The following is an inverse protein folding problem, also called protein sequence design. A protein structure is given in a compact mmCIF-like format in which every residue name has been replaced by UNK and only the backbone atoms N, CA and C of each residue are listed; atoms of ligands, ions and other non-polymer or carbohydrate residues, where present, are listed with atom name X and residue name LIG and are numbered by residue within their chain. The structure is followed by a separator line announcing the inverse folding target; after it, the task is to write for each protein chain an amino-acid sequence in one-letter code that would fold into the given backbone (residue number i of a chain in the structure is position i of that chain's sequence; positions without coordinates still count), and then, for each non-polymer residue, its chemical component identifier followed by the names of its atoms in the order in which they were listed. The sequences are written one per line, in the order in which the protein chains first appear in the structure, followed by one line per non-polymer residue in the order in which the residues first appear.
data_IF_548169057292
#
_entry.id   IF_548169057292
#
_cell.length_a   1.000
_cell.length_b   1.000
_cell.length_c   1.000
_cell.angle_alpha   90.00
_cell.angle_beta   90.00
_cell.angle_gamma   90.00
#
_symmetry.space_group_name_H-M   'P 1'
#
loop_
_entity.id
_entity.type
_entity.pdbx_description
1 polymer ?
#
# COMPACT_ATOMS: atom_id res chain seq x y z
N UNK A 1 27.91 -0.19 8.13
CA UNK A 1 27.33 -1.55 8.07
C UNK A 1 26.81 -1.58 9.16
N UNK A 2 25.28 -1.56 9.48
CA UNK A 2 24.68 -1.76 10.44
C UNK A 2 23.37 -3.08 10.50
N UNK A 3 23.03 -2.96 11.71
CA UNK A 3 21.98 -4.25 12.10
C UNK A 3 20.40 -3.66 12.27
N UNK A 4 19.84 -3.72 11.32
CA UNK A 4 18.61 -3.54 11.07
C UNK A 4 17.63 -4.75 11.86
N UNK A 5 16.95 -4.67 12.90
CA UNK A 5 15.25 -4.91 12.88
C UNK A 5 13.95 -4.47 12.64
N UNK A 6 13.64 -5.11 11.66
CA UNK A 6 12.62 -4.97 10.95
C UNK A 6 11.38 -5.58 11.46
N UNK A 7 10.10 -5.17 11.74
CA UNK A 7 9.03 -5.51 12.23
C UNK A 7 7.90 -5.04 11.34
N UNK A 8 7.75 -6.55 10.52
CA UNK A 8 6.34 -6.59 9.71
C UNK A 8 5.20 -6.89 10.41
N UNK A 9 3.99 -5.74 10.45
CA UNK A 9 2.89 -6.38 11.16
C UNK A 9 1.66 -7.47 9.89
N UNK A 10 2.31 -7.81 8.96
CA UNK A 10 1.56 -8.24 7.96
C UNK A 10 2.10 -9.56 7.78
N UNK A 11 1.63 -11.19 7.37
CA UNK A 11 2.19 -12.25 7.08
C UNK A 11 2.97 -11.59 5.81
N UNK A 12 4.22 -12.44 5.85
CA UNK A 12 4.90 -12.43 4.16
C UNK A 12 4.92 -14.19 4.29
N UNK A 13 4.36 -14.67 2.82
CA UNK A 13 3.48 -15.79 2.33
C UNK A 13 3.80 -15.50 1.14
N UNK A 14 3.44 -16.56 -0.01
CA UNK A 14 3.36 -16.39 -1.23
C UNK A 14 2.15 -15.54 -1.64
N UNK A 15 1.08 -15.45 -0.46
CA UNK A 15 0.00 -14.22 -0.93
C UNK A 15 0.29 -13.24 0.45
N UNK A 16 0.98 -12.05 -0.48
CA UNK A 16 1.33 -10.93 0.34
C UNK A 16 0.85 -9.75 -0.24
N UNK A 17 -0.03 -8.79 0.67
CA UNK A 17 0.14 -7.72 0.17
C UNK A 17 0.87 -6.50 0.40
N UNK A 18 -0.09 -4.71 -0.22
CA UNK A 18 1.00 -3.78 0.36
C UNK A 18 1.86 -3.76 1.15
N UNK A 19 1.86 -3.77 2.79
CA UNK A 19 2.70 -3.78 3.51
C UNK A 19 3.50 -4.37 3.85
N UNK A 20 3.39 -5.64 3.89
CA UNK A 20 4.30 -7.05 3.50
C UNK A 20 5.52 -7.17 2.71
N UNK A 21 4.71 -6.42 1.31
CA UNK A 21 6.03 -6.80 0.53
C UNK A 21 6.17 -5.32 0.01
N UNK A 22 6.32 -4.25 0.97
CA UNK A 22 7.14 -3.38 0.73
C UNK A 22 8.33 -3.53 1.90
N UNK A 23 7.93 -4.20 3.25
CA UNK A 23 8.86 -3.92 4.57
C UNK A 23 9.82 -5.59 3.60
N UNK A 24 9.42 -6.48 3.06
CA UNK A 24 10.49 -7.16 1.91
C UNK A 24 11.26 -6.08 1.40
N UNK A 25 10.79 -5.38 0.46
CA UNK A 25 11.50 -4.33 -0.56
C UNK A 25 12.57 -3.82 0.23
N UNK A 26 12.20 -3.01 1.39
CA UNK A 26 13.10 -2.26 2.69
C UNK A 26 14.27 -2.91 2.96
N UNK A 27 13.80 -4.40 3.61
CA UNK A 27 14.61 -5.60 3.90
C UNK A 27 16.01 -5.72 3.20
N UNK A 28 15.22 -5.84 1.69
CA UNK A 28 16.13 -6.12 0.32
C UNK A 28 16.92 -5.01 0.03
N UNK A 29 16.25 -3.85 -0.07
CA UNK A 29 17.60 -2.92 -0.23
C UNK A 29 18.52 -2.56 0.76
N UNK A 30 18.31 -3.18 2.33
CA UNK A 30 19.38 -2.74 3.16
C UNK A 30 19.92 -3.79 3.36
N UNK A 31 19.39 -4.85 2.92
CA UNK A 31 20.55 -6.27 2.63
C UNK A 31 21.62 -5.81 1.24
N UNK A 32 20.99 -5.64 0.28
CA UNK A 32 22.26 -4.78 -1.17
C UNK A 32 23.33 -3.91 -0.86
N UNK A 33 22.65 -3.06 0.36
CA UNK A 33 23.68 -2.15 0.54
C UNK A 33 25.08 -2.70 2.02
N UNK A 34 24.27 -3.90 1.95
CA UNK A 34 25.62 -4.48 2.79
C UNK A 34 25.09 -4.92 4.84
N UNK A 35 24.13 -4.07 5.30
CA UNK A 35 23.72 -4.58 6.10
C UNK A 35 22.97 -5.39 6.49
N UNK A 36 23.02 -6.03 8.09
CA UNK A 36 22.80 -7.01 8.43
C UNK A 36 21.03 -6.60 8.61
N UNK A 37 20.71 -7.72 7.84
CA UNK A 37 18.56 -7.38 8.49
C UNK A 37 18.32 -8.37 9.08
N UNK A 38 17.55 -8.40 10.00
CA UNK A 38 16.57 -9.05 10.40
C UNK A 38 15.04 -9.04 10.60
N UNK A 39 13.94 -9.69 9.67
CA UNK A 39 12.70 -9.60 8.99
C UNK A 39 12.12 -10.31 10.57
N UNK A 40 11.15 -9.64 11.14
CA UNK A 40 10.02 -10.53 12.46
C UNK A 40 8.90 -10.23 11.60
N UNK A 41 8.18 -11.39 11.16
CA UNK A 41 6.61 -11.15 11.10
C UNK A 41 5.86 -12.48 11.52
N UNK A 42 4.61 -12.03 11.40
CA UNK A 42 3.60 -12.73 12.32
C UNK A 42 3.92 -14.43 12.09
N UNK A 43 3.86 -14.65 10.59
CA UNK A 43 3.84 -16.30 10.21
C UNK A 43 5.29 -17.09 10.70
N UNK A 44 5.25 -18.45 10.47
CA UNK A 44 6.35 -19.08 10.89
C UNK A 44 7.74 -18.68 9.92
N UNK A 45 9.18 -18.58 10.43
CA UNK A 45 9.77 -18.26 8.78
C UNK A 45 10.45 -19.29 7.78
N UNK A 46 9.81 -20.33 8.15
CA UNK A 46 9.64 -21.83 7.02
C UNK A 46 8.86 -21.01 6.02
N UNK A 47 7.55 -20.64 6.51
CA UNK A 47 6.92 -20.03 5.24
C UNK A 47 7.09 -18.73 4.87
N UNK A 48 7.89 -18.10 4.69
CA UNK A 48 8.34 -16.80 4.20
C UNK A 48 9.13 -16.87 2.71
N UNK A 49 8.79 -15.85 2.34
CA UNK A 49 9.18 -15.96 0.44
C UNK A 49 9.54 -14.64 0.69
N UNK A 50 11.35 -14.62 0.96
CA UNK A 50 11.22 -13.59 1.09
C UNK A 50 12.28 -12.97 -0.62
N UNK A 51 12.80 -14.80 -1.07
CA UNK A 51 13.43 -13.79 -2.10
C UNK A 51 14.79 -13.99 -1.87
N UNK A 52 15.61 -13.84 -0.67
CA UNK A 52 17.22 -13.10 -0.56
C UNK A 52 17.22 -13.88 0.59
N UNK A 53 17.85 -14.89 0.77
CA UNK A 53 19.04 -15.64 1.99
C UNK A 53 19.58 -14.90 3.15
N UNK A 54 20.14 -13.43 2.85
CA UNK A 54 20.76 -12.86 3.06
C UNK A 54 19.76 -12.24 4.20
N UNK A 55 18.67 -11.94 4.24
CA UNK A 55 17.57 -11.65 5.45
C UNK A 55 17.26 -12.74 6.22
N UNK A 56 17.64 -12.50 7.66
CA UNK A 56 16.71 -13.60 8.72
C UNK A 56 15.67 -13.26 9.14
N UNK A 57 15.19 -14.27 8.53
CA UNK A 57 13.88 -14.04 8.98
C UNK A 57 13.61 -14.77 10.34
N UNK A 58 12.41 -13.91 11.35
CA UNK A 58 12.00 -14.79 12.40
C UNK A 58 10.75 -14.40 12.91
N UNK A 59 10.03 -15.09 13.54
CA UNK A 59 8.29 -14.79 14.30
C UNK A 59 8.33 -13.71 14.66
N UNK A 60 7.32 -13.19 14.63
CA UNK A 60 7.19 -11.80 15.69
C UNK A 60 6.09 -12.61 16.37
N UNK A 61 7.01 -12.63 17.93
CA UNK A 61 6.44 -13.08 19.02
C UNK A 61 6.05 -11.62 19.86
N UNK A 62 4.88 -11.09 19.97
CA UNK A 62 4.82 -9.55 20.78
C UNK A 62 5.18 -9.75 21.81
N UNK A 63 5.18 -10.59 22.66
CA UNK A 63 5.35 -10.76 23.97
C UNK A 63 7.37 -10.77 23.72
N UNK A 64 8.08 -11.22 22.83
CA UNK A 64 9.37 -10.81 22.86
C UNK A 64 9.91 -10.46 21.84
N UNK A 65 9.45 -9.29 21.25
CA UNK A 65 10.12 -8.27 20.05
C UNK A 65 11.30 -7.71 20.66
N UNK A 66 11.08 -7.29 21.93
CA UNK A 66 12.32 -6.66 22.41
C UNK A 66 13.39 -7.47 22.89
N UNK A 67 13.05 -8.77 22.94
CA UNK A 67 14.37 -9.68 23.32
C UNK A 67 15.19 -9.72 21.49
N UNK A 68 13.64 -10.11 20.75
CA UNK A 68 14.71 -10.36 19.87
C UNK A 68 15.54 -9.47 18.85
N UNK A 69 14.92 -7.71 19.62
CA UNK A 69 15.77 -6.95 19.13
C UNK A 69 17.43 -6.61 19.34
N UNK A 70 17.53 -7.42 20.37
CA UNK A 70 18.92 -7.75 20.79
C UNK A 70 20.15 -7.74 20.08
N UNK A 71 21.11 -7.00 19.97
CA UNK A 71 22.12 -7.02 19.13
C UNK A 71 22.15 -6.25 18.07
N UNK A 72 20.86 -5.75 17.89
CA UNK A 72 20.59 -5.00 16.78
C UNK A 72 21.13 -3.19 16.74
N UNK A 73 21.20 -2.50 16.02
CA UNK A 73 21.47 -0.97 16.21
C UNK A 73 20.47 -0.24 15.82
N UNK A 74 19.58 -0.62 15.31
CA UNK A 74 18.25 0.47 15.13
C UNK A 74 16.81 -0.86 14.38
N UNK A 75 15.74 -0.14 14.43
CA UNK A 75 14.34 -0.63 14.49
C UNK A 75 13.71 0.10 13.01
N UNK A 76 13.06 -0.29 12.08
CA UNK A 76 11.78 -0.23 11.03
C UNK A 76 10.79 -0.65 11.89
N UNK A 77 9.72 0.23 12.36
CA UNK A 77 8.88 -0.71 12.45
C UNK A 77 7.42 0.31 11.29
N UNK A 78 6.39 -1.02 11.10
CA UNK A 78 4.75 -0.34 10.81
C UNK A 78 3.68 -0.80 11.62
N UNK A 79 2.43 -0.27 11.75
CA UNK A 79 1.68 -0.05 12.34
C UNK A 79 1.71 -1.09 13.64
N UNK A 80 -0.14 -1.63 14.18
CA UNK A 80 0.16 -1.83 15.22
C UNK A 80 1.05 -3.28 16.16
N UNK A 81 1.91 -3.80 15.12
CA UNK A 81 2.89 -4.55 16.00
C UNK A 81 4.11 -4.07 16.28
N UNK A 82 4.31 -2.85 16.28
CA UNK A 82 5.21 -1.79 16.39
C UNK A 82 5.22 -1.10 17.51
N UNK A 83 4.31 -1.31 18.74
CA UNK A 83 3.52 -1.07 19.89
C UNK A 83 3.88 -1.72 20.66
N UNK A 84 3.90 -3.12 20.34
CA UNK A 84 4.40 -4.53 21.17
C UNK A 84 5.83 -4.19 21.40
N UNK A 85 7.06 -4.10 20.38
CA UNK A 85 8.45 -3.41 20.59
C UNK A 85 8.75 -2.05 22.17
N UNK A 86 7.68 -0.99 21.09
CA UNK A 86 8.00 0.05 21.91
C UNK A 86 7.36 0.24 23.37
N UNK A 87 6.92 -0.79 23.75
CA UNK A 87 6.11 -0.77 25.37
C UNK A 87 7.45 -1.90 26.08
N UNK A 88 8.06 -2.42 25.24
CA UNK A 88 9.37 -3.50 26.12
C UNK A 88 10.76 -2.55 25.89
N UNK A 89 11.06 -1.95 24.62
CA UNK A 89 12.65 -0.91 24.21
C UNK A 89 12.25 0.22 24.42
N UNK A 90 13.12 1.05 24.63
CA UNK A 90 13.31 2.56 24.38
C UNK A 90 14.86 3.16 24.14
N UNK A 91 15.90 2.18 23.65
CA UNK A 91 17.15 2.11 23.86
C UNK A 91 17.54 2.21 22.41
N UNK A 92 16.85 1.62 21.39
CA UNK A 92 17.27 2.03 20.25
C UNK A 92 16.77 2.97 19.37
N UNK A 93 17.49 3.35 18.14
CA UNK A 93 17.26 4.08 17.27
C UNK A 93 15.55 3.49 16.68
N UNK A 94 14.64 4.67 16.69
CA UNK A 94 13.48 4.14 15.28
C UNK A 94 12.84 4.62 14.33
N UNK A 95 13.22 3.78 13.38
CA UNK A 95 12.19 4.26 11.57
C UNK A 95 10.74 3.97 11.90
N UNK A 96 9.87 5.05 11.82
CA UNK A 96 8.44 4.60 11.50
C UNK A 96 8.11 4.86 10.09
N UNK A 97 7.79 3.64 10.06
CA UNK A 97 7.93 3.73 8.35
C UNK A 97 6.05 4.34 8.33
N UNK A 98 5.21 5.47 7.47
CA UNK A 98 4.05 5.95 7.72
C UNK A 98 3.28 6.08 5.95
N UNK A 99 3.67 5.33 5.46
CA UNK A 99 3.82 5.54 3.95
C UNK A 99 2.14 4.93 3.97
N UNK A 100 1.28 4.67 4.81
CA UNK A 100 -0.40 4.37 4.21
C UNK A 100 -0.71 5.14 5.99
N UNK A 101 -1.74 5.80 5.47
CA UNK A 101 -2.63 6.53 6.61
C UNK A 101 -3.86 5.79 7.05
N UNK A 102 -3.42 4.62 7.21
CA UNK A 102 -3.98 3.69 7.73
C UNK A 102 -4.91 4.09 8.70
N UNK A 103 -4.85 5.50 10.04
CA UNK A 103 -5.73 5.80 10.77
C UNK A 103 -7.14 6.80 10.00
N UNK A 104 -7.04 6.77 8.61
CA UNK A 104 -7.71 7.58 7.68
C UNK A 104 -8.67 6.58 6.94
N UNK A 105 -8.00 5.48 6.55
CA UNK A 105 -8.16 4.77 5.16
C UNK A 105 -9.28 3.49 6.55
N UNK A 106 -8.96 3.14 7.34
CA UNK A 106 -9.51 2.54 8.68
C UNK A 106 -11.25 3.30 9.17
N UNK A 107 -11.09 5.10 8.45
CA UNK A 107 -12.60 5.73 8.91
C UNK A 107 -13.54 4.98 7.81
N UNK A 108 -13.13 4.34 7.18
CA UNK A 108 -14.57 3.72 6.39
C UNK A 108 -15.29 2.89 6.98
N UNK A 109 -14.62 2.00 7.24
CA UNK A 109 -14.90 0.95 8.13
C UNK A 109 -15.58 0.85 10.12
N UNK A 110 -16.14 2.53 10.25
CA UNK A 110 -16.45 2.88 11.36
C UNK A 110 -18.04 2.13 11.50
N UNK A 111 -19.02 2.46 10.54
CA UNK A 111 -20.15 1.49 10.63
C UNK A 111 -20.46 -0.19 10.66
N UNK A 112 -19.32 -0.83 10.30
CA UNK A 112 -19.43 -2.52 10.64
C UNK A 112 -18.09 -2.79 11.66
N UNK A 113 -17.56 -2.02 12.08
CA UNK A 113 -16.71 -2.34 13.12
C UNK A 113 -16.37 -2.01 14.14
N UNK A 114 -17.67 -0.56 14.09
CA UNK A 114 -17.63 0.38 15.21
C UNK A 114 -16.57 1.68 15.43
N UNK A 115 -16.34 2.23 16.71
CA UNK A 115 -15.33 3.27 17.15
C UNK A 115 -14.21 2.74 17.66
N UNK A 116 -13.59 1.39 17.71
CA UNK A 116 -12.69 0.53 18.61
C UNK A 116 -11.36 0.47 17.88
N UNK A 117 -11.71 0.29 16.61
CA UNK A 117 -10.52 0.50 15.36
C UNK A 117 -9.91 1.79 15.21
N UNK A 118 -10.80 2.54 14.96
CA UNK A 118 -10.08 4.30 15.19
C UNK A 118 -9.26 4.53 16.67
N UNK A 119 -9.91 4.26 17.92
CA UNK A 119 -9.41 4.41 18.70
C UNK A 119 -8.18 3.64 19.08
N UNK A 120 -7.94 2.70 18.22
CA UNK A 120 -6.29 2.22 18.64
C UNK A 120 -5.61 2.51 17.41
N UNK A 121 -5.84 2.59 16.59
CA UNK A 121 -5.41 3.31 15.36
C UNK A 121 -4.60 4.65 15.63
N UNK A 122 -5.48 5.47 16.16
CA UNK A 122 -5.15 6.93 16.99
C UNK A 122 -4.24 6.64 18.03
N UNK A 123 -4.40 5.47 18.89
CA UNK A 123 -3.66 5.74 20.08
C UNK A 123 -2.23 5.04 19.54
N UNK A 124 -2.01 3.62 18.57
CA UNK A 124 -0.87 3.80 17.76
C UNK A 124 0.04 4.74 17.21
N UNK A 125 -0.38 5.70 16.22
CA UNK A 125 0.00 6.88 15.72
C UNK A 125 0.61 7.80 16.70
N UNK A 126 -0.29 8.21 17.71
CA UNK A 126 0.12 9.14 19.06
C UNK A 126 1.37 8.45 20.16
N UNK A 127 1.32 7.13 19.85
CA UNK A 127 2.59 6.37 20.22
C UNK A 127 3.99 5.77 19.57
N UNK A 128 3.77 5.54 18.43
CA UNK A 128 5.15 5.62 17.29
C UNK A 128 5.41 7.28 16.90
N UNK A 129 4.84 7.87 16.73
CA UNK A 129 4.69 8.99 16.40
C UNK A 129 5.84 10.20 17.59
N UNK A 130 5.53 9.66 19.06
CA UNK A 130 6.41 10.13 19.90
C UNK A 130 7.37 9.66 20.26
N UNK A 131 7.51 8.61 19.89
CA UNK A 131 9.01 7.54 19.99
C UNK A 131 9.67 7.11 19.11
N UNK A 132 9.42 7.57 18.13
CA UNK A 132 10.04 7.45 16.32
C UNK A 132 10.98 8.11 16.39
N UNK A 133 12.15 8.35 15.84
CA UNK A 133 13.56 9.43 15.39
C UNK A 133 13.19 9.29 14.07
N UNK A 134 13.23 8.81 12.95
CA UNK A 134 12.86 8.98 11.51
C UNK A 134 11.70 8.89 10.93
N UNK A 135 10.91 9.31 10.43
CA UNK A 135 9.60 9.08 10.06
C UNK A 135 9.52 9.20 7.95
N UNK A 136 8.99 7.65 7.53
CA UNK A 136 8.98 7.77 6.25
C UNK A 136 7.29 8.11 5.87
N UNK A 137 7.45 8.70 4.42
CA UNK A 137 6.37 8.76 4.23
C UNK A 137 6.10 9.14 2.85
N UNK A 138 5.07 8.73 2.48
CA UNK A 138 4.74 8.48 0.85
C UNK A 138 4.59 9.78 -0.49
N UNK A 139 4.60 10.66 0.28
CA UNK A 139 4.28 11.94 -0.78
C UNK A 139 4.59 13.30 0.37
N UNK A 140 4.16 14.79 -0.32
CA UNK A 140 4.61 15.82 0.28
C UNK A 140 3.26 16.03 1.06
N UNK A 141 2.37 15.66 0.40
CA UNK A 141 0.68 15.77 1.07
C UNK A 141 0.90 15.29 2.37
N UNK A 142 1.20 13.31 2.46
CA UNK A 142 1.61 13.05 4.03
C UNK A 142 2.64 13.95 4.50
N UNK A 143 3.65 13.96 4.17
CA UNK A 143 4.33 14.79 5.09
C UNK A 143 4.43 15.98 5.70
N UNK A 144 3.25 16.72 4.73
CA UNK A 144 2.74 17.96 5.67
C UNK A 144 1.65 17.72 6.49
N UNK A 145 1.10 16.61 6.31
CA UNK A 145 -0.31 16.20 7.36
C UNK A 145 0.38 15.39 8.72
N UNK A 146 1.40 14.70 8.38
CA UNK A 146 1.91 14.23 9.64
C UNK A 146 3.10 15.23 10.25
N UNK A 147 3.71 16.64 9.79
CA UNK A 147 4.28 17.17 10.13
C UNK A 147 3.24 17.75 10.85
N UNK A 148 1.87 18.06 10.48
CA UNK A 148 0.64 18.97 11.78
C UNK A 148 0.59 18.04 13.02
N UNK A 149 0.89 16.62 13.01
CA UNK A 149 0.72 15.55 13.84
C UNK A 149 1.97 15.86 14.79
N UNK A 150 3.11 16.08 14.29
CA UNK A 150 4.51 15.99 14.49
C UNK A 150 4.16 17.26 15.58
N UNK A 151 3.84 18.39 15.09
CA UNK A 151 3.88 19.29 15.76
C UNK A 151 3.34 19.43 17.28
N UNK A 152 1.80 19.09 16.87
CA UNK A 152 0.64 18.96 18.21
C UNK A 152 1.67 17.99 19.17
N UNK A 153 2.03 16.60 18.74
CA UNK A 153 2.82 16.29 19.98
C UNK A 153 4.59 16.74 20.31
N UNK A 154 4.95 18.08 20.10
CA UNK A 154 5.78 18.61 20.36
C UNK A 154 7.20 18.33 19.39
N UNK A 155 6.97 17.04 18.54
CA UNK A 155 8.52 17.07 17.60
C UNK A 155 8.85 17.73 16.61
N UNK A 156 8.05 18.81 16.11
CA UNK A 156 8.92 20.05 15.93
C UNK A 156 8.31 20.80 16.93
N UNK A 157 9.79 21.40 16.75
CA UNK A 157 10.31 22.38 17.98
C UNK A 157 11.92 23.02 17.64
N UNK A 158 12.57 24.28 18.49
CA UNK A 158 13.38 24.83 18.18
C UNK A 158 15.24 24.31 17.98
N UNK A 159 14.79 22.90 18.74
CA UNK A 159 15.98 22.64 18.55
C UNK A 159 15.92 21.75 17.56
N UNK A 160 14.98 20.76 16.66
CA UNK A 160 15.16 20.53 15.40
C UNK A 160 14.63 21.18 14.09
N UNK A 161 14.43 22.25 14.41
CA UNK A 161 14.38 23.52 13.12
C UNK A 161 15.69 24.10 13.19
N UNK A 162 16.64 23.89 14.33
CA UNK A 162 17.92 24.79 14.34
C UNK A 162 18.64 23.62 14.00
N UNK A 163 18.32 22.60 13.91
CA UNK A 163 19.29 21.12 13.23
C UNK A 163 19.26 21.18 12.10
N UNK A 164 18.09 21.25 11.48
CA UNK A 164 17.33 21.37 10.32
C UNK A 164 16.25 21.88 10.05
N UNK A 165 16.27 22.74 9.17
CA UNK A 165 14.94 23.99 8.46
C UNK A 165 13.79 23.24 7.83
N UNK A 166 14.58 22.47 7.40
CA UNK A 166 13.74 21.35 6.45
C UNK A 166 13.27 19.97 7.24
N UNK A 167 13.65 19.89 8.63
CA UNK A 167 13.01 18.96 8.67
C UNK A 167 13.14 17.77 8.37
N UNK A 168 14.01 17.36 7.50
CA UNK A 168 14.00 16.00 6.47
C UNK A 168 14.84 14.83 7.41
N UNK A 169 15.47 15.31 8.14
CA UNK A 169 16.04 14.71 9.37
C UNK A 169 15.27 13.94 10.43
N UNK A 170 13.94 14.46 10.46
CA UNK A 170 12.70 13.83 11.53
C UNK A 170 11.71 13.47 10.87
N UNK A 171 10.94 13.90 9.51
CA UNK A 171 10.42 13.34 8.18
C UNK A 171 10.66 13.32 6.78
N UNK A 172 10.61 12.01 6.42
CA UNK A 172 11.44 12.00 4.77
C UNK A 172 10.35 11.49 3.63
N UNK A 173 10.30 11.95 2.63
CA UNK A 173 10.01 10.75 1.63
C UNK A 173 10.34 9.62 1.09
N UNK A 174 9.87 8.93 1.22
CA UNK A 174 10.23 7.26 0.97
C UNK A 174 9.10 6.80 0.00
N UNK A 175 8.66 6.74 -1.07
CA UNK A 175 7.75 6.49 -1.82
C UNK A 175 7.65 4.71 -1.89
N UNK A 176 6.24 4.32 -2.72
CA UNK A 176 6.44 3.02 -2.63
C UNK A 176 7.41 3.31 -4.16
N UNK A 177 8.93 2.08 -4.57
CA UNK A 177 9.56 1.98 -5.03
C UNK A 177 9.53 0.81 -6.50
N UNK A 178 9.69 0.81 -7.34
CA UNK A 178 9.31 -0.29 -8.50
C UNK A 178 10.42 -1.03 -8.36
N UNK A 179 10.06 -2.51 -8.72
CA UNK A 179 11.60 -3.01 -8.82
C UNK A 179 12.68 -2.88 -10.07
N UNK A 180 13.79 -3.10 -9.86
CA UNK A 180 14.79 -3.21 -10.93
C UNK A 180 14.45 -3.83 -12.27
N UNK A 181 15.08 -2.92 -13.24
CA UNK A 181 15.28 -3.80 -14.40
C UNK A 181 13.77 -3.18 -15.17
N UNK A 182 13.63 -4.57 -16.01
CA UNK A 182 12.34 -3.95 -17.58
C UNK A 182 11.55 -5.51 -16.26
N UNK A 183 9.59 -4.94 -16.49
CA UNK A 183 9.08 -5.76 -16.74
C UNK A 183 9.38 -7.32 -17.15
N UNK A 184 8.87 -8.08 -17.12
CA UNK A 184 8.61 -9.77 -17.68
C UNK A 184 8.07 -9.44 -18.45
N UNK A 185 8.23 -10.72 -19.16
CA UNK A 185 7.22 -10.76 -20.96
C UNK A 185 6.05 -10.90 -20.00
N UNK A 186 4.97 -10.52 -20.94
CA UNK A 186 3.58 -11.00 -20.36
C UNK A 186 3.45 -12.69 -20.76
N UNK A 187 2.64 -13.62 -20.14
CA UNK A 187 2.26 -14.76 -20.18
C UNK A 187 1.31 -14.46 -21.58
N UNK A 188 0.88 -16.05 -22.56
CA UNK A 188 -0.39 -15.47 -23.30
C UNK A 188 -1.20 -15.20 -23.06
N UNK A 189 -2.37 -14.07 -23.27
CA UNK A 189 -3.42 -13.91 -22.51
C UNK A 189 -4.66 -15.26 -22.47
N UNK A 190 -5.13 -15.40 -23.02
CA UNK A 190 -5.63 -17.42 -23.15
C UNK A 190 -5.16 -18.60 -21.83
N UNK A 191 -4.10 -18.01 -20.95
CA UNK A 191 -3.85 -18.73 -20.28
C UNK A 191 -3.74 -18.38 -18.90
N UNK A 192 -4.14 -16.71 -18.70
CA UNK A 192 -4.29 -15.95 -17.82
C UNK A 192 -6.13 -15.63 -17.86
N UNK A 193 -6.35 -14.97 -18.79
CA UNK A 193 -8.00 -15.10 -18.95
C UNK A 193 -8.66 -15.42 -19.93
N UNK A 194 -8.39 -17.30 -19.18
CA UNK A 194 -9.69 -18.05 -20.31
C UNK A 194 -11.46 -17.74 -21.09
N UNK A 195 -11.07 -17.56 -21.84
CA UNK A 195 -12.38 -17.11 -22.78
C UNK A 195 -12.25 -16.10 -23.37
N UNK A 196 -11.64 -15.08 -22.92
CA UNK A 196 -11.15 -13.53 -23.36
C UNK A 196 -10.18 -13.79 -24.65
N UNK A 197 -11.37 -13.18 -26.02
CA UNK A 197 -9.96 -13.48 -27.15
C UNK A 197 -9.32 -11.95 -27.26
N UNK A 198 -7.94 -12.81 -27.66
CA UNK A 198 -6.30 -12.02 -27.93
C UNK A 198 -6.87 -10.51 -27.70
N UNK A 199 -7.79 -9.90 -28.92
CA UNK A 199 -8.17 -9.02 -29.59
C UNK A 199 -9.32 -8.15 -29.07
N UNK A 200 -9.70 -9.14 -27.84
CA UNK A 200 -10.79 -8.16 -27.12
C UNK A 200 -10.43 -6.70 -25.93
N UNK A 201 -10.79 -5.92 -25.88
CA UNK A 201 -10.24 -5.12 -25.08
C UNK A 201 -10.27 -5.47 -23.44
N UNK A 202 -9.74 -5.19 -22.71
CA UNK A 202 -9.50 -5.75 -21.01
C UNK A 202 -9.12 -4.98 -20.17
N UNK A 203 -10.15 -3.93 -19.74
CA UNK A 203 -9.60 -2.98 -18.41
C UNK A 203 -9.47 -3.38 -17.22
N UNK A 204 -8.45 -3.03 -16.85
CA UNK A 204 -7.50 -3.42 -15.35
C UNK A 204 -7.84 -3.00 -14.30
N UNK A 205 -8.90 -3.52 -13.45
CA UNK A 205 -9.23 -2.37 -12.18
C UNK A 205 -7.93 -2.62 -10.64
N UNK A 206 -7.91 -4.36 -10.98
CA UNK A 206 -7.47 -5.30 -9.53
C UNK A 206 -8.06 -5.43 -8.59
N UNK A 207 -7.63 -5.69 -7.34
CA UNK A 207 -8.04 -5.51 -5.85
C UNK A 207 -9.10 -4.43 -5.82
N UNK A 208 -10.10 -4.69 -4.84
CA UNK A 208 -11.27 -3.52 -4.23
C UNK A 208 -11.01 -3.33 -3.04
N UNK A 209 -10.86 -2.31 -2.31
CA UNK A 209 -11.05 -1.73 -1.07
C UNK A 209 -11.74 -0.93 -0.84
N UNK A 210 -12.52 -0.79 0.22
CA UNK A 210 -13.64 0.14 0.53
C UNK A 210 -13.30 1.98 0.30
N UNK A 211 -12.21 2.00 0.40
CA UNK A 211 -11.87 3.92 -0.31
C UNK A 211 -12.05 3.79 -2.13
N UNK A 212 -12.27 2.54 -2.75
CA UNK A 212 -12.22 2.75 -4.14
C UNK A 212 -13.54 2.95 -4.62
N UNK A 213 -13.81 3.20 -5.68
CA UNK A 213 -15.12 3.39 -6.26
C UNK A 213 -15.18 2.78 -7.74
N UNK A 214 -15.18 1.40 -7.69
CA UNK A 214 -15.49 0.40 -8.75
C UNK A 214 -17.00 0.66 -9.71
N UNK A 215 -17.97 0.70 -8.49
CA UNK A 215 -18.95 1.11 -9.21
C UNK A 215 -18.97 1.86 -10.26
N UNK A 216 -18.26 3.28 -10.33
CA UNK A 216 -18.12 4.06 -11.51
C UNK A 216 -17.89 3.13 -12.60
N UNK A 217 -16.95 2.72 -12.92
CA UNK A 217 -17.02 1.59 -13.66
C UNK A 217 -17.54 0.93 -14.17
N UNK A 218 -18.71 0.50 -13.59
CA UNK A 218 -19.82 -0.15 -14.08
C UNK A 218 -20.81 0.34 -14.76
N UNK A 219 -20.89 1.51 -14.07
CA UNK A 219 -21.78 2.74 -14.61
C UNK A 219 -21.48 3.15 -16.53
N UNK A 220 -20.34 3.53 -16.25
CA UNK A 220 -19.43 3.39 -17.53
C UNK A 220 -19.29 2.52 -18.22
N UNK A 221 -20.25 1.02 -18.03
CA UNK A 221 -19.61 -0.01 -19.02
C UNK A 221 -20.66 0.36 -20.20
N UNK A 222 -22.13 0.20 -19.73
CA UNK A 222 -22.91 0.40 -20.73
C UNK A 222 -22.46 1.13 -21.83
N UNK A 223 -21.63 2.18 -22.20
CA UNK A 223 -21.18 3.35 -22.83
C UNK A 223 -19.97 2.29 -23.65
N UNK A 224 -19.19 1.54 -22.53
CA UNK A 224 -17.93 0.73 -23.71
C UNK A 224 -18.44 -0.14 -24.13
N UNK A 225 -19.70 -1.19 -23.78
CA UNK A 225 -20.58 -2.32 -24.51
C UNK A 225 -20.80 -1.61 -25.91
N UNK A 226 -21.46 -0.48 -25.84
CA UNK A 226 -22.11 -0.14 -27.35
C UNK A 226 -21.07 0.51 -28.20
N UNK A 227 -20.05 0.70 -27.94
CA UNK A 227 -18.65 0.47 -29.03
C UNK A 227 -18.20 -0.58 -29.25
N UNK A 228 -17.53 -1.26 -28.14
CA UNK A 228 -16.99 -2.54 -28.44
C UNK A 228 -17.38 -3.79 -27.71
N UNK A 229 -18.68 -4.43 -28.05
CA UNK A 229 -19.50 -5.32 -26.90
C UNK A 229 -18.33 -6.52 -26.45
N UNK A 230 -16.95 -6.58 -27.00
CA UNK A 230 -16.39 -7.67 -26.32
C UNK A 230 -15.66 -7.17 -25.10
N UNK A 231 -15.47 -5.91 -24.76
CA UNK A 231 -14.90 -5.06 -23.61
C UNK A 231 -15.18 -6.02 -22.25
N UNK A 232 -14.03 -6.39 -21.38
CA UNK A 232 -14.26 -6.84 -19.97
C UNK A 232 -13.20 -5.80 -19.15
N UNK A 233 -14.04 -5.91 -18.07
CA UNK A 233 -13.28 -5.51 -16.83
C UNK A 233 -12.86 -6.29 -15.77
N UNK A 234 -11.41 -6.79 -15.32
CA UNK A 234 -11.01 -7.75 -14.30
C UNK A 234 -10.86 -6.93 -13.17
N UNK A 235 -11.45 -7.49 -12.14
CA UNK A 235 -11.08 -6.86 -10.40
C UNK A 235 -10.15 -8.62 -10.30
N UNK A 236 -9.53 -8.21 -8.58
CA UNK A 236 -9.36 -9.11 -8.35
C UNK A 236 -9.36 -9.52 -6.91
N UNK A 237 -9.67 -10.92 -6.38
CA UNK A 237 -10.29 -11.02 -5.10
C UNK A 237 -9.38 -10.43 -4.50
N UNK A 238 -9.95 -10.37 -3.06
CA UNK A 238 -8.86 -10.24 -1.93
C UNK A 238 -8.16 -11.11 -1.64
N UNK A 239 -6.56 -11.47 -1.02
CA UNK A 239 -5.99 -12.52 -0.49
C UNK A 239 -6.73 -12.91 0.65
N UNK A 240 -7.27 -12.16 1.25
CA UNK A 240 -7.77 -12.26 2.97
C UNK A 240 -8.54 -11.93 3.60
N UNK A 241 -10.06 -12.20 2.98
CA UNK A 241 -11.21 -11.53 3.17
C UNK A 241 -12.17 -11.70 4.59
N UNK A 242 -11.27 -12.52 5.28
CA UNK A 242 -11.73 -12.53 6.50
C UNK A 242 -10.96 -11.64 7.28
N UNK A 243 -9.88 -10.77 6.96
CA UNK A 243 -9.50 -9.42 7.75
C UNK A 243 -10.05 -7.96 7.16
N UNK A 244 -10.58 -8.13 6.16
CA UNK A 244 -10.74 -6.51 5.55
C UNK A 244 -12.36 -6.73 5.12
N UNK A 245 -13.51 -5.81 5.70
CA UNK A 245 -14.49 -5.50 5.30
C UNK A 245 -14.45 -5.07 3.51
N UNK A 246 -14.99 -5.70 3.05
CA UNK A 246 -15.35 -5.73 1.51
C UNK A 246 -16.97 -5.44 0.76
N UNK A 247 -16.91 -4.03 1.32
CA UNK A 247 -18.34 -3.98 1.44
C UNK A 247 -18.47 -3.37 0.00
N UNK A 248 -17.21 -2.62 -0.83
CA UNK A 248 -17.17 -2.32 -2.12
C UNK A 248 -17.56 -3.52 -2.76
N UNK A 249 -16.66 -4.38 -2.83
CA UNK A 249 -16.07 -5.68 -3.83
C UNK A 249 -17.58 -6.35 -3.73
N UNK A 250 -18.38 -6.97 -2.94
CA UNK A 250 -19.87 -7.52 -2.60
C UNK A 250 -20.87 -6.75 -3.50
N UNK A 251 -20.60 -5.03 -3.33
CA UNK A 251 -21.70 -4.27 -3.77
C UNK A 251 -21.46 -4.49 -5.72
N UNK A 252 -20.45 -4.63 -6.19
CA UNK A 252 -19.87 -4.65 -6.93
C UNK A 252 -19.91 -5.63 -8.10
N UNK A 253 -19.67 -7.25 -7.29
CA UNK A 253 -20.46 -8.25 -7.98
C UNK A 253 -21.98 -8.39 -7.96
N UNK A 254 -22.64 -7.78 -6.76
CA UNK A 254 -24.17 -7.98 -6.93
C UNK A 254 -24.73 -6.78 -8.37
N UNK A 255 -24.16 -5.70 -8.32
CA UNK A 255 -24.60 -5.12 -9.95
C UNK A 255 -24.12 -5.21 -10.89
N UNK A 256 -23.00 -6.34 -10.75
CA UNK A 256 -22.38 -7.02 -12.38
C UNK A 256 -23.83 -8.43 -12.40
N UNK A 257 -24.02 -9.10 -11.16
CA UNK A 257 -24.74 -9.88 -11.38
C UNK A 257 -26.10 -9.85 -11.53
N UNK A 258 -26.83 -8.74 -11.39
CA UNK A 258 -27.98 -8.02 -11.43
C UNK A 258 -28.36 -7.60 -13.22
N UNK A 259 -27.25 -7.25 -13.77
CA UNK A 259 -26.44 -6.42 -15.09
C UNK A 259 -26.61 -8.27 -16.07
N UNK A 260 -26.38 -9.36 -15.25
CA UNK A 260 -26.06 -10.01 -16.31
C UNK A 260 -24.39 -10.14 -16.58
N UNK A 261 -23.87 -9.59 -16.50
CA UNK A 261 -22.33 -9.04 -16.44
C UNK A 261 -21.27 -9.62 -15.86
N UNK A 262 -21.79 -10.92 -15.13
CA UNK A 262 -20.93 -11.59 -14.12
C UNK A 262 -20.36 -12.65 -14.37
N UNK A 263 -19.29 -12.87 -15.26
CA UNK A 263 -18.47 -14.28 -15.51
C UNK A 263 -18.30 -13.66 -17.24
N UNK A 264 -18.76 -12.85 -17.42
CA UNK A 264 -18.93 -12.55 -19.01
C UNK A 264 -17.83 -11.02 -19.20
N UNK A 265 -18.37 -9.84 -19.02
CA UNK A 265 -18.35 -8.47 -19.21
C UNK A 265 -17.74 -8.08 -18.01
N UNK A 266 -17.87 -8.69 -17.03
CA UNK A 266 -17.32 -8.06 -15.30
C UNK A 266 -16.79 -9.65 -15.14
N UNK A 267 -15.00 -9.68 -14.62
CA UNK A 267 -14.83 -10.80 -14.01
C UNK A 267 -14.02 -10.49 -12.64
N UNK A 268 -14.36 -11.32 -11.81
CA UNK A 268 -13.61 -11.40 -10.48
C UNK A 268 -12.39 -12.37 -10.45
N UNK A 269 -11.04 -12.30 -10.93
CA UNK A 269 -9.83 -13.39 -10.93
C UNK A 269 -9.09 -13.39 -9.58
N UNK A 270 -9.23 -14.59 -8.91
CA UNK A 270 -8.20 -14.98 -7.56
C UNK A 270 -7.21 -14.19 -7.84
N UNK A 271 -6.61 -13.49 -6.61
CA UNK A 271 -5.14 -12.91 -6.26
C UNK A 271 -4.20 -13.57 -6.95
N UNK A 272 -3.36 -13.19 -7.08
CA UNK A 272 -2.01 -14.30 -7.69
C UNK A 272 -1.24 -14.31 -6.81
N UNK A 273 -0.30 -15.02 -6.70
CA UNK A 273 1.29 -15.22 -6.15
C UNK A 273 1.94 -13.99 -6.27
N UNK A 274 2.87 -13.61 -4.95
CA UNK A 274 3.63 -12.90 -5.19
C UNK A 274 4.35 -12.45 -6.79
N UNK A 275 4.93 -13.71 -7.11
CA UNK A 275 5.71 -13.79 -8.25
C UNK A 275 5.22 -13.60 -9.74
N UNK A 276 3.55 -13.86 -9.28
CA UNK A 276 2.78 -13.92 -10.62
C UNK A 276 1.68 -12.67 -10.83
N UNK A 277 1.79 -12.01 -9.51
CA UNK A 277 1.06 -10.40 -9.37
C UNK A 277 0.94 -9.57 -10.24
N UNK A 278 1.13 -9.93 -11.41
CA UNK A 278 1.69 -8.42 -12.40
C UNK A 278 0.94 -9.83 -13.66
N UNK A 279 0.49 -11.06 -13.43
CA UNK A 279 0.06 -10.98 -15.13
C UNK A 279 -1.55 -10.56 -15.36
N UNK A 280 -2.12 -10.53 -14.29
CA UNK A 280 -3.33 -9.95 -15.12
C UNK A 280 -3.69 -8.53 -16.00
N UNK A 281 -2.56 -7.55 -15.32
CA UNK A 281 -2.58 -6.75 -15.17
C UNK A 281 -1.64 -6.33 -16.46
N UNK A 282 -0.87 -7.68 -16.98
CA UNK A 282 0.16 -7.24 -18.31
C UNK A 282 -0.31 -7.78 -19.59
N UNK A 283 -1.91 -8.89 -19.52
CA UNK A 283 -2.50 -9.35 -20.26
C UNK A 283 -3.68 -8.40 -20.97
N UNK A 284 -3.66 -6.83 -19.99
CA UNK A 284 -4.70 -5.89 -20.19
C UNK A 284 -4.72 -4.68 -20.95
N UNK A 285 -5.17 -4.30 -21.65
CA UNK A 285 -5.01 -3.12 -22.74
C UNK A 285 -4.85 -1.88 -22.00
N UNK A 286 -5.77 -1.29 -20.89
CA UNK A 286 -5.89 0.04 -20.08
C UNK A 286 -5.60 -0.71 -18.62
N UNK A 287 -5.40 -0.01 -17.86
CA UNK A 287 -5.45 -0.01 -16.41
C UNK A 287 -6.71 1.16 -15.68
N UNK A 288 -7.98 1.25 -14.82
CA UNK A 288 -8.99 2.31 -14.49
C UNK A 288 -8.65 1.71 -13.04
N UNK A 289 -8.56 2.98 -12.23
CA UNK A 289 -8.51 3.37 -11.16
C UNK A 289 -9.46 4.28 -10.56
N UNK A 290 -10.05 3.96 -10.16
CA UNK A 290 -11.25 5.37 -9.47
C UNK A 290 -11.56 5.35 -8.11
N UNK A 291 -11.27 6.47 -7.71
CA UNK A 291 -11.73 6.71 -6.06
C UNK A 291 -12.79 7.35 -5.92
N UNK A 292 -13.03 8.04 -4.37
CA UNK A 292 -14.24 8.79 -4.08
C UNK A 292 -13.65 9.61 -3.86
N UNK A 293 -13.68 10.98 -3.87
CA UNK A 293 -12.88 12.29 -3.24
C UNK A 293 -12.91 11.87 -1.75
N UNK A 294 -11.91 12.51 -1.22
CA UNK A 294 -11.80 12.47 0.53
C UNK A 294 -10.46 12.22 0.40
N UNK A 295 -10.07 12.68 2.46
CA UNK A 295 -9.06 12.63 3.00
C UNK A 295 -8.21 11.68 2.85
N UNK A 296 -8.44 10.99 2.53
CA UNK A 296 -8.35 9.38 2.14
C UNK A 296 -7.41 9.44 1.18
N UNK A 297 -8.28 9.70 -0.37
CA UNK A 297 -7.24 10.01 -1.91
C UNK A 297 -6.30 10.94 -1.64
N UNK A 298 -6.71 11.94 -0.93
CA UNK A 298 -5.56 13.12 -0.88
C UNK A 298 -4.10 12.34 -0.25
N UNK A 299 -4.24 11.72 0.78
CA UNK A 299 -3.32 11.40 1.29
C UNK A 299 -2.24 10.14 1.07
N UNK A 300 -3.41 9.14 0.33
CA UNK A 300 -2.84 7.98 0.04
C UNK A 300 -1.81 7.65 -1.38
N UNK A 301 -0.99 6.96 -1.09
CA UNK A 301 -0.02 7.06 -2.58
C UNK A 301 -1.08 5.80 -3.08
N UNK A 302 -1.43 5.47 -3.83
CA UNK A 302 -1.71 4.73 -4.99
C UNK A 302 -0.94 3.33 -5.63
N UNK A 303 -0.62 2.54 -4.70
CA UNK A 303 0.92 1.79 -4.74
C UNK A 303 0.75 0.97 -5.82
N UNK A 304 -0.61 0.49 -6.56
CA UNK A 304 -1.20 0.08 -7.88
C UNK A 304 -0.55 0.71 -8.79
N UNK A 305 -0.66 2.38 -9.18
CA UNK A 305 -0.50 2.86 -9.65
C UNK A 305 1.17 2.98 -10.30
N UNK A 306 1.74 2.75 -9.19
CA UNK A 306 3.57 2.61 -9.85
C UNK A 306 3.66 1.40 -10.55
N UNK A 307 2.88 0.31 -9.83
CA UNK A 307 3.47 -0.88 -10.44
C UNK A 307 2.82 -0.77 -11.97
N UNK A 308 1.71 -0.54 -12.04
CA UNK A 308 1.12 -0.18 -13.54
C UNK A 308 2.05 1.14 -14.56
N UNK A 309 2.69 1.67 -13.73
CA UNK A 309 3.60 2.66 -14.85
C UNK A 309 4.71 2.06 -15.08
N UNK A 310 5.29 1.14 -13.87
CA UNK A 310 6.34 0.55 -14.39
C UNK A 310 6.29 -0.76 -15.68
N UNK A 311 4.79 -1.55 -15.58
CA UNK A 311 4.36 -2.21 -16.48
C UNK A 311 4.01 -1.88 -17.52
N UNK A 312 4.61 -0.35 -17.78
CA UNK A 312 3.77 0.37 -19.14
C UNK A 312 2.43 0.23 -19.47
N UNK A 313 1.48 -0.04 -18.31
CA UNK A 313 0.05 0.19 -18.85
C UNK A 313 -0.48 1.49 -18.78
N UNK A 314 -1.17 1.68 -20.05
CA UNK A 314 -1.82 3.19 -19.94
C UNK A 314 -2.60 2.84 -18.58
N UNK A 315 -3.26 4.20 -17.91
CA UNK A 315 -4.03 3.97 -16.87
C UNK A 315 -5.35 5.33 -17.19
N UNK A 316 -6.72 5.62 -16.72
CA UNK A 316 -7.19 6.21 -16.13
C UNK A 316 -7.49 6.00 -15.01
N UNK A 317 -7.47 7.45 -14.19
CA UNK A 317 -7.72 7.28 -13.31
C UNK A 317 -8.95 8.33 -12.85
N UNK A 318 -9.42 8.79 -11.64
CA UNK A 318 -10.45 10.00 -10.85
C UNK A 318 -8.94 11.07 -10.67
N UNK A 319 -9.51 12.31 -10.44
CA UNK A 319 -8.99 12.79 -10.00
C UNK A 319 -8.95 13.05 -8.34
N UNK A 320 -7.51 13.36 -8.20
CA UNK A 320 -7.30 13.65 -6.33
C UNK A 320 -5.98 12.84 -5.82
N UNK A 321 -5.23 13.10 -4.92
CA UNK A 321 -4.28 12.32 -4.61
C UNK A 321 -3.05 13.30 -5.52
N UNK A 322 -1.71 12.32 -5.06
CA UNK A 322 -0.35 12.67 -5.55
C UNK A 322 -0.11 11.52 -6.97
N UNK A 323 -0.79 10.69 -7.02
CA UNK A 323 -0.70 9.63 -8.67
C UNK A 323 -1.55 10.35 -9.76
N UNK A 324 -2.51 10.89 -9.44
CA UNK A 324 -3.37 11.67 -10.35
C UNK A 324 -2.63 12.47 -11.06
N UNK A 325 -1.72 13.59 -10.53
CA UNK A 325 -0.89 14.64 -10.64
C UNK A 325 0.16 13.64 -11.21
N UNK A 326 0.83 12.48 -10.87
CA UNK A 326 1.68 11.89 -11.94
C UNK A 326 1.02 11.61 -13.05
N UNK A 327 0.12 11.09 -13.06
CA UNK A 327 -0.98 10.47 -14.49
C UNK A 327 -0.68 11.87 -15.58
N UNK A 328 -1.34 13.26 -15.38
CA UNK A 328 -1.89 14.03 -16.04
C UNK A 328 -0.40 14.76 -16.56
N UNK A 329 0.87 15.06 -15.17
CA UNK A 329 1.76 15.30 -15.64
C UNK A 329 2.44 14.80 -16.57
N UNK A 330 2.52 13.30 -16.39
CA UNK A 330 3.89 12.32 -17.48
C UNK A 330 3.22 12.68 -18.47
N UNK A 331 1.78 11.93 -18.74
CA UNK A 331 1.13 11.77 -19.99
C UNK A 331 0.88 10.09 -19.69
N UNK A 332 1.04 9.31 -18.98
CA UNK A 332 1.02 8.16 -18.63
C UNK A 332 -0.31 7.56 -18.71
N UNK A 333 -1.22 8.28 -19.06
CA UNK A 333 -2.87 8.13 -19.48
C UNK A 333 -3.58 9.14 -18.96
N UNK A 334 -4.31 8.90 -18.35
CA UNK A 334 -6.09 9.93 -18.36
C UNK A 334 -6.95 10.70 -17.01
N UNK A 335 -6.53 11.97 -16.42
CA UNK A 335 -7.79 12.00 -15.25
C UNK A 335 -8.67 12.11 -15.95
N UNK A 336 -10.05 11.42 -14.91
CA UNK A 336 -11.52 12.26 -15.19
C UNK A 336 -12.22 12.74 -13.68
N UNK A 337 -12.99 13.64 -14.04
CA UNK A 337 -13.46 14.11 -12.56
C UNK A 337 -14.30 13.05 -11.93
N UNK A 338 -13.95 12.84 -10.54
CA UNK A 338 -14.68 11.45 -10.07
C UNK A 338 -15.93 12.08 -9.67
N UNK A 339 -16.79 10.40 -9.93
CA UNK A 339 -18.15 10.49 -9.94
C UNK A 339 -18.61 10.30 -11.50
N UNK A 340 -17.86 11.11 -12.45
CA UNK A 340 -18.54 11.15 -13.79
C UNK A 340 -18.08 9.63 -14.98
N UNK A 341 -19.56 9.42 -15.10
CA UNK A 341 -19.26 8.05 -15.63
C UNK A 341 -18.81 8.15 -17.13
N UNK A 342 -19.37 9.00 -17.54
CA UNK A 342 -19.23 9.51 -18.94
C UNK A 342 -17.94 10.06 -19.49
N UNK A 343 -17.20 11.03 -18.54
CA UNK A 343 -16.36 11.22 -18.96
C UNK A 343 -14.77 10.09 -18.40
N UNK A 344 -15.14 9.09 -17.32
CA UNK A 344 -14.01 7.52 -17.50
C UNK A 344 -14.60 6.63 -18.93
N UNK A 345 -15.81 6.63 -19.37
CA UNK A 345 -16.05 5.93 -20.75
C UNK A 345 -15.23 6.79 -21.59
N UNK A 346 -15.69 7.74 -22.20
CA UNK A 346 -14.96 8.86 -23.40
C UNK A 346 -13.25 8.67 -22.98
N UNK A 347 -12.87 8.78 -21.97
CA UNK A 347 -11.14 8.53 -21.51
C UNK A 347 -10.80 7.24 -22.43
N UNK A 348 -11.46 6.45 -21.75
CA UNK A 348 -11.46 5.10 -22.64
C UNK A 348 -11.36 4.52 -23.75
N UNK A 349 -12.35 5.10 -24.41
CA UNK A 349 -12.60 4.66 -25.69
C UNK A 349 -11.46 5.62 -26.43
N UNK A 350 -11.48 6.74 -26.10
CA UNK A 350 -9.88 7.48 -26.73
C UNK A 350 -8.59 6.71 -26.95
N UNK A 351 -8.25 6.20 -25.51
CA UNK A 351 -7.26 5.26 -25.39
C UNK A 351 -7.00 4.17 -25.93
N UNK A 352 -7.97 3.16 -26.00
CA UNK A 352 -8.62 2.33 -26.56
C UNK A 352 -8.70 2.25 -28.36
N UNK A 353 -9.11 3.37 -29.19
CA UNK A 353 -9.24 3.74 -30.24
C UNK A 353 -7.68 4.28 -30.84
N UNK A 354 -7.00 4.65 -30.02
CA UNK A 354 -5.43 5.33 -30.87
C UNK A 354 -4.72 4.69 -29.91
N UNK A 355 -4.10 3.45 -30.44
CA UNK A 355 -2.60 2.96 -30.25
C UNK A 355 -1.63 3.99 -30.05
N UNK A 356 -0.69 4.75 -31.16
CA UNK A 356 0.34 5.42 -30.84
C UNK A 356 -0.49 6.03 -29.42
N UNK A 357 -1.33 7.16 -29.06
CA UNK A 357 -1.61 7.47 -27.52
C UNK A 357 -0.85 6.59 -26.79
N UNK A 358 -2.08 5.08 -26.63
CA UNK A 358 -1.53 3.78 -25.58
C UNK A 358 0.02 4.03 -25.93
N UNK A 359 0.73 3.86 -26.86
CA UNK A 359 2.30 4.13 -26.96
C UNK A 359 2.79 5.01 -26.51
N UNK A 360 2.21 6.16 -26.50
CA UNK A 360 3.31 7.33 -25.94
C UNK A 360 2.89 7.23 -24.13
N UNK A 361 1.81 6.99 -23.90
CA UNK A 361 1.50 6.65 -22.28
C UNK A 361 1.87 5.85 -21.64
N UNK A 362 2.44 4.43 -22.31
CA UNK A 362 3.26 3.32 -21.60
C UNK A 362 4.12 3.81 -21.82
N UNK A 363 5.42 4.44 -22.52
CA UNK A 363 6.38 4.59 -22.20
C UNK A 363 6.71 5.96 -21.16
N UNK A 364 5.83 7.16 -21.41
CA UNK A 364 5.88 7.60 -20.18
C UNK A 364 5.67 7.09 -19.18
N UNK A 365 4.75 6.23 -18.22
CA UNK A 365 4.50 5.43 -17.42
C UNK A 365 5.98 5.17 -17.18
N UNK A 366 6.84 3.90 -17.83
CA UNK A 366 8.10 3.28 -18.05
C UNK A 366 9.04 4.81 -17.32
N UNK A 367 9.30 5.20 -18.35
CA UNK A 367 10.34 6.04 -17.97
C UNK A 367 10.02 7.31 -16.71
N UNK A 368 8.47 7.18 -15.77
CA UNK A 368 9.01 7.55 -14.95
C UNK A 368 9.07 6.84 -13.55
N UNK A 369 8.80 5.22 -13.44
CA UNK A 369 9.09 4.29 -13.01
C UNK A 369 10.40 4.20 -12.71
N UNK A 370 11.32 4.15 -14.19
CA UNK A 370 12.57 3.81 -13.94
C UNK A 370 13.27 4.96 -13.21
N UNK A 371 13.27 5.81 -12.83
CA UNK A 371 13.25 6.62 -12.04
C UNK A 371 13.25 6.78 -10.36
N UNK A 372 12.14 5.23 -10.04
CA UNK A 372 11.57 5.54 -8.59
C UNK A 372 12.27 3.79 -8.32
N UNK A 373 12.47 3.35 -9.00
CA UNK A 373 13.49 2.05 -8.15
C UNK A 373 13.46 2.13 -6.52
N UNK A 374 13.29 0.47 -6.11
CA UNK A 374 13.54 0.33 -4.34
C UNK A 374 14.74 1.15 -3.83
N UNK A 375 15.56 0.78 -5.23
CA UNK A 375 17.39 1.16 -4.49
C UNK A 375 17.48 2.59 -4.63
N UNK A 376 16.84 3.70 -5.12
CA UNK A 376 16.93 4.88 -5.48
C UNK A 376 15.65 5.64 -4.20
N UNK A 377 14.30 5.10 -4.22
CA UNK A 377 13.76 5.65 -3.35
C UNK A 377 14.31 5.44 -1.79
N UNK A 378 14.64 4.08 -1.22
CA UNK A 378 15.49 4.37 -0.35
C UNK A 378 16.66 5.22 0.57
N UNK A 379 16.92 6.15 -0.45
CA UNK A 379 18.06 6.60 -0.24
C UNK A 379 18.06 7.10 0.93
N UNK A 380 17.11 7.64 1.79
CA UNK A 380 17.11 8.49 3.17
C UNK A 380 17.39 7.20 3.94
N UNK A 381 16.55 6.42 3.92
CA UNK A 381 16.31 4.79 5.10
C UNK A 381 18.24 4.67 4.67
N UNK A 382 19.04 4.66 3.81
CA UNK A 382 19.65 4.10 3.84
C UNK A 382 21.07 5.14 4.14
N UNK A 383 21.13 6.20 4.07
CA UNK A 383 21.99 7.31 4.72
C UNK A 383 21.26 7.01 6.63
N UNK A 384 20.30 6.79 6.85
CA UNK A 384 19.29 6.50 7.80
C UNK A 384 20.42 5.58 8.80
N UNK A 385 20.58 4.43 8.04
CA UNK A 385 21.24 2.99 8.16
C UNK A 385 22.54 2.67 8.39
N UNK A 386 23.51 3.87 7.21
CA UNK A 386 25.10 4.15 7.82
C UNK A 386 25.12 4.73 9.22
N UNK A 387 24.19 5.52 9.84
CA UNK A 387 24.75 5.93 11.47
C UNK A 387 23.43 6.30 11.68
N UNK A 388 23.10 5.52 12.40
CA UNK A 388 21.52 5.51 13.43
C UNK A 388 21.70 6.37 14.48
N UNK A 389 20.50 7.12 14.76
CA UNK A 389 20.60 7.94 15.55
C UNK A 389 19.33 8.00 16.21
N UNK A 390 19.44 8.15 17.91
CA UNK A 390 18.10 8.70 18.58
C UNK A 390 17.89 10.18 18.17
N UNK A 391 17.12 10.38 18.30
CA UNK A 391 16.33 12.03 18.15
C UNK A 391 16.91 12.70 19.78
N UNK A 392 17.40 13.48 20.18
CA UNK A 392 18.12 13.95 21.38
C UNK A 392 16.90 14.68 21.97
N UNK A 393 15.83 14.99 21.10
CA UNK A 393 15.00 15.82 21.91
C UNK A 393 13.62 15.04 21.84
N UNK A 394 13.65 14.51 21.60
CA UNK A 394 12.20 13.01 21.58
C UNK A 394 11.38 13.34 22.82
N UNK A 395 12.77 13.00 23.97
CA UNK A 395 11.49 12.84 25.63
C UNK A 395 12.03 14.38 25.84
N UNK A 396 11.89 15.49 25.10
CA UNK A 396 12.24 17.17 26.11
C UNK A 396 10.42 17.57 26.14
N UNK A 397 10.14 17.34 25.05
CA UNK A 397 8.80 18.32 24.40
C UNK A 397 7.42 17.50 24.01
N UNK A 398 8.15 16.47 24.01
CA UNK A 398 6.82 15.58 23.86
C UNK A 398 5.71 15.22 25.15
N UNK A 399 4.60 15.87 25.45
CA UNK A 399 3.95 15.32 26.36
C UNK A 399 3.63 13.91 26.40
N UNK A 400 3.94 12.92 27.51
CA UNK A 400 4.30 11.41 27.48
C UNK A 400 2.65 11.30 27.23
N UNK A 401 2.64 10.64 25.87
CA UNK A 401 1.34 9.81 25.64
C UNK A 401 1.26 9.20 26.47
N UNK A 402 -0.57 8.34 27.15
CA UNK A 402 -0.43 8.35 27.88
C UNK A 402 0.32 6.61 28.30
N UNK A 403 0.68 5.87 28.50
CA UNK A 403 1.50 4.39 28.89
C UNK A 403 0.56 3.47 27.94
N UNK A 404 1.14 2.85 26.74
CA UNK A 404 0.30 2.02 25.85
C UNK A 404 -0.33 1.11 26.41
N UNK A 405 -2.10 1.33 26.67
CA UNK A 405 -2.93 0.49 26.78
C UNK A 405 -2.68 -0.58 26.52
N UNK A 406 -2.21 -1.85 27.19
CA UNK A 406 -2.02 -2.90 26.54
C UNK A 406 -2.34 -3.16 25.38
N UNK A 407 -1.96 -3.58 24.13
CA UNK A 407 -2.13 -3.60 22.34
C UNK A 407 -3.47 -4.98 22.71
N UNK A 408 -4.01 -4.35 22.37
CA UNK A 408 -5.54 -5.05 22.19
C UNK A 408 -5.75 -6.13 21.22
N UNK A 409 -5.79 -6.97 20.73
CA UNK A 409 -5.77 -8.07 19.99
C UNK A 409 -6.11 -7.91 18.46
N UNK A 410 -5.36 -8.02 17.38
CA UNK A 410 -5.77 -6.76 16.21
C UNK A 410 -7.04 -7.55 15.74
N UNK A 411 -7.70 -6.55 14.80
CA UNK A 411 -9.83 -6.42 14.79
C UNK A 411 -10.02 -7.85 14.09
N UNK A 412 -8.99 -8.20 13.16
CA UNK A 412 -8.98 -9.93 12.76
C UNK A 412 -9.25 -11.06 13.50
N UNK A 413 -8.76 -11.51 14.74
CA UNK A 413 -8.71 -11.93 15.86
C UNK A 413 -9.97 -11.56 16.63
N UNK A 414 -10.70 -10.63 16.77
CA UNK A 414 -11.96 -10.42 17.43
C UNK A 414 -13.27 -10.48 16.54
N UNK A 415 -13.02 -10.65 15.53
CA UNK A 415 -13.78 -10.60 14.19
C UNK A 415 -14.15 -12.42 14.06
N UNK A 416 -13.15 -13.65 14.30
CA UNK A 416 -12.82 -14.46 14.24
C UNK A 416 -13.38 -15.37 15.41
N UNK A 417 -13.32 -14.44 16.46
CA UNK A 417 -14.00 -14.76 18.26
C UNK A 417 -15.66 -14.83 17.99
N UNK A 418 -15.95 -13.28 17.20
CA UNK A 418 -17.53 -13.56 17.42
C UNK A 418 -17.93 -14.29 16.29
N UNK A 419 -17.74 -14.62 15.23
CA UNK A 419 -18.20 -14.87 14.45
C UNK A 419 -18.49 -16.58 14.11
N UNK A 420 -17.39 -17.35 15.67
CA UNK A 420 -17.01 -18.95 15.86
C UNK A 420 -18.01 -18.64 17.59
N UNK A 421 -18.40 -17.71 17.83
CA UNK A 421 -19.26 -17.69 18.74
C UNK A 421 -21.03 -17.47 18.13
N UNK A 422 -21.12 -17.32 16.83
CA UNK A 422 -22.46 -17.20 16.30
C UNK A 422 -22.82 -18.64 15.60
N UNK A 423 -21.61 -19.11 14.97
CA UNK A 423 -21.53 -20.29 14.47
C UNK A 423 -21.82 -21.95 15.43
N UNK A 424 -21.61 -21.49 16.53
CA UNK A 424 -21.14 -22.46 17.78
C UNK A 424 -22.82 -22.53 18.40
N UNK A 425 -23.87 -22.34 17.82
CA UNK A 425 -25.32 -22.56 18.44
C UNK A 425 -26.34 -22.58 17.43
N UNK A 426 -26.00 -24.00 16.65
CA UNK A 426 -26.70 -25.02 15.94
C UNK A 426 -26.68 -26.73 16.74
#
# INVERSE_FOLDING_TARGET
MSRAFVICPEPVRRLTAGVGSRMVALARVLADAGHAVTLAMPNEPGEAELGDERIRAVRAEPDRLGALAEGHDWVLLHGHLGNHYLAQRDDLPVVVDLYDPFLIENLHYHRELGYEPYRTDHATWRLQMSRGDLFLCSSEEQRLYYLGFLTALGRVNPIATDEDPSLGRLIVELPFGTPDGVPPQPPPRREVLAGVAEDAPVLYFGGIYDWYDPLLVLEALPRLLAEEPRTSVVFVDHPHPELTPLTAAARTRDLARSRGWLGREVRFEDWRPYDRRFELAQVSDLAVVTHRPGLETDLSLRTRLVDLLWLGLPVVVTEGGSMAAVVRRTGAGETVPAGDAAALAAAVQRLLADPDRRHLASEAGRRWAAERTWGRVAAPLLAFAERPRRDPDRDRFVALAPAASRAREPIGHRLLRRLRRVGGAR
#
